data_IF_057015635313
#
_entry.id   IF_057015635313
#
_cell.length_a   1.000
_cell.length_b   1.000
_cell.length_c   1.000
_cell.angle_alpha   90.00
_cell.angle_beta   90.00
_cell.angle_gamma   90.00
#
_symmetry.space_group_name_H-M   'P 1'
#
loop_
_entity.id
_entity.type
_entity.pdbx_description
1 polymer ?
#
# COMPACT_ATOMS: atom_id res chain seq x y z
N UNK A 1 2.88 1.33 28.27
CA UNK A 1 1.92 0.59 27.86
C UNK A 1 1.11 1.25 27.26
N UNK A 2 1.68 0.87 26.07
CA UNK A 2 0.99 0.60 24.05
C UNK A 2 0.07 0.33 23.99
N UNK A 3 -0.37 0.98 22.94
CA UNK A 3 -1.94 1.29 22.27
C UNK A 3 -1.22 -0.63 21.57
N UNK A 4 -2.04 -1.46 22.52
CA UNK A 4 -1.62 -3.28 21.89
C UNK A 4 -2.76 -3.52 20.77
N UNK A 5 -2.80 -4.97 20.66
CA UNK A 5 -3.81 -5.20 19.33
C UNK A 5 -4.90 -4.62 19.87
N UNK A 6 -5.44 -4.56 20.99
CA UNK A 6 -7.03 -4.26 21.34
C UNK A 6 -7.22 -2.72 21.15
N UNK A 7 -6.16 -2.07 21.06
CA UNK A 7 -6.61 -0.72 20.37
C UNK A 7 -6.38 -0.03 19.33
N UNK A 8 -5.94 -0.69 18.59
CA UNK A 8 -6.05 -1.16 17.09
C UNK A 8 -7.21 -1.49 16.90
N UNK A 9 -7.87 -2.02 17.33
CA UNK A 9 -9.28 -3.20 17.08
C UNK A 9 -10.07 -1.49 17.19
N UNK A 10 -10.45 -1.20 18.16
CA UNK A 10 -11.59 -0.34 18.88
C UNK A 10 -11.22 0.92 17.44
N UNK A 11 -10.22 1.47 17.18
CA UNK A 11 -9.73 2.63 15.86
C UNK A 11 -10.89 1.76 14.67
N UNK A 12 -10.02 0.01 14.56
CA UNK A 12 -10.94 -0.41 13.26
C UNK A 12 -12.31 -0.14 13.75
N UNK A 13 -12.99 -0.72 14.51
CA UNK A 13 -14.21 -0.21 14.63
C UNK A 13 -14.97 0.76 14.45
N UNK A 14 -14.15 1.82 14.76
CA UNK A 14 -14.86 3.51 15.17
C UNK A 14 -15.00 3.36 13.78
N UNK A 15 -13.27 3.47 12.80
CA UNK A 15 -13.53 3.89 11.10
C UNK A 15 -14.84 2.92 10.45
N UNK A 16 -15.14 1.86 10.99
CA UNK A 16 -15.73 0.34 10.08
C UNK A 16 -17.43 1.71 10.40
N UNK A 17 -17.30 1.97 11.58
CA UNK A 17 -19.05 3.31 12.05
C UNK A 17 -19.17 3.65 10.92
N UNK A 18 -17.96 5.01 10.57
CA UNK A 18 -17.97 6.07 9.75
C UNK A 18 -17.83 5.82 8.14
N UNK A 19 -16.91 5.05 8.28
CA UNK A 19 -16.86 4.21 6.45
C UNK A 19 -17.92 3.05 6.00
N UNK A 20 -17.78 2.38 7.08
CA UNK A 20 -19.04 1.52 6.48
C UNK A 20 -17.76 -0.24 6.42
N UNK A 21 -18.38 -1.45 6.84
CA UNK A 21 -17.34 -2.85 6.68
C UNK A 21 -17.15 -2.77 5.23
N UNK A 22 -17.85 -2.31 4.26
CA UNK A 22 -17.87 -2.57 3.17
C UNK A 22 -16.49 -1.32 1.89
N UNK A 23 -16.69 -0.12 2.43
CA UNK A 23 -16.08 0.93 2.13
C UNK A 23 -14.38 0.76 2.35
N UNK A 24 -13.91 0.23 3.56
CA UNK A 24 -12.63 0.13 3.89
C UNK A 24 -11.98 -0.84 2.98
N UNK A 25 -12.69 -1.88 2.48
CA UNK A 25 -11.76 -3.09 1.65
C UNK A 25 -12.51 -2.72 0.28
N UNK A 26 -13.22 -2.14 -0.63
CA UNK A 26 -13.19 -1.34 -1.26
C UNK A 26 -11.86 -0.40 -2.04
N UNK A 27 -11.92 0.83 -1.16
CA UNK A 27 -10.50 1.60 -0.88
C UNK A 27 -9.51 0.77 -1.25
N UNK A 28 -8.77 0.04 -0.46
CA UNK A 28 -7.77 -0.96 -0.55
C UNK A 28 -7.74 -1.68 -1.79
N UNK A 29 -8.76 -1.75 -2.37
CA UNK A 29 -9.00 -2.72 -3.67
C UNK A 29 -8.29 -1.46 -4.74
N UNK A 30 -9.13 -0.89 -4.49
CA UNK A 30 -8.80 0.61 -5.70
C UNK A 30 -7.27 1.11 -5.34
N UNK A 31 -6.94 1.22 -4.33
CA UNK A 31 -5.67 1.80 -4.26
C UNK A 31 -4.56 0.78 -4.47
N UNK A 32 -4.93 -0.56 -4.30
CA UNK A 32 -3.89 -1.45 -4.61
C UNK A 32 -3.98 -1.75 -5.92
N UNK A 33 -4.90 -1.89 -6.77
CA UNK A 33 -4.96 -1.47 -8.09
C UNK A 33 -4.09 -0.18 -8.60
N UNK A 34 -4.07 1.38 -8.06
CA UNK A 34 -3.26 1.94 -8.46
C UNK A 34 -1.64 1.91 -8.61
N UNK A 35 -1.28 1.14 -6.89
CA UNK A 35 0.06 0.70 -6.45
C UNK A 35 0.55 -0.31 -7.55
N UNK A 36 -0.32 -1.40 -7.74
CA UNK A 36 -0.11 -2.32 -8.66
C UNK A 36 0.26 -1.44 -10.57
N UNK A 37 -0.62 -1.19 -10.49
CA UNK A 37 -0.35 -0.53 -12.26
C UNK A 37 1.11 0.47 -11.60
N UNK A 38 1.11 1.67 -10.58
CA UNK A 38 2.49 2.51 -10.52
C UNK A 38 3.62 1.77 -10.20
N UNK A 39 3.49 0.20 -9.93
CA UNK A 39 4.79 -0.33 -9.48
C UNK A 39 5.17 -1.27 -10.80
N UNK A 40 4.26 -1.60 -11.60
CA UNK A 40 4.48 -1.90 -13.38
C UNK A 40 5.14 -0.87 -13.73
N UNK A 41 4.47 0.34 -13.81
CA UNK A 41 4.74 1.07 -15.29
C UNK A 41 5.98 1.94 -14.61
N UNK A 42 6.48 1.63 -13.20
CA UNK A 42 8.09 2.03 -13.00
C UNK A 42 9.19 1.17 -12.73
N UNK A 43 8.91 -0.04 -12.59
CA UNK A 43 9.74 -1.07 -12.51
C UNK A 43 10.63 -1.32 -13.81
N UNK A 44 10.55 -1.23 -15.15
CA UNK A 44 11.44 -0.58 -16.20
C UNK A 44 12.14 0.21 -16.02
N UNK A 45 11.70 1.68 -15.72
CA UNK A 45 12.69 2.49 -15.07
C UNK A 45 13.69 2.64 -13.97
N UNK A 46 13.03 1.67 -13.23
CA UNK A 46 14.04 1.17 -12.10
C UNK A 46 15.10 0.37 -12.46
N UNK A 47 14.61 -0.90 -13.15
CA UNK A 47 15.73 -1.54 -14.57
C UNK A 47 16.86 -1.15 -14.86
N UNK A 48 16.48 0.14 -15.74
CA UNK A 48 17.26 0.54 -16.80
C UNK A 48 18.20 1.45 -15.83
N UNK A 49 17.76 2.04 -14.88
CA UNK A 49 18.81 2.77 -13.55
C UNK A 49 19.83 1.86 -12.88
N UNK A 50 19.09 0.71 -12.55
CA UNK A 50 20.23 -0.68 -11.99
C UNK A 50 20.92 -0.84 -13.13
N UNK A 51 20.66 -1.51 -14.47
CA UNK A 51 21.60 -1.36 -15.62
C UNK A 51 22.62 -1.07 -15.62
N UNK A 52 22.54 0.54 -15.82
CA UNK A 52 23.68 1.36 -16.15
C UNK A 52 24.85 1.25 -15.04
N UNK A 53 24.95 0.66 -14.50
CA UNK A 53 26.18 0.94 -12.81
C UNK A 53 26.95 -0.23 -13.07
N UNK A 54 26.45 -1.28 -14.31
CA UNK A 54 27.51 -2.70 -14.18
C UNK A 54 28.24 -2.92 -15.64
N UNK A 55 28.55 -1.63 -16.12
CA UNK A 55 29.26 -1.62 -17.43
C UNK A 55 30.23 -0.57 -17.40
N UNK A 56 31.29 -0.14 -16.22
CA UNK A 56 32.01 0.42 -15.90
C UNK A 56 32.87 -0.53 -14.94
N UNK A 57 33.43 -1.78 -14.79
CA UNK A 57 34.35 -2.04 -13.98
C UNK A 57 35.31 -3.56 -14.52
#
# INVERSE_FOLDING_TARGET
MGIGPTGLIMIALAALLLFGSKKLPELGRAVGRTFHEFKAGTKPLIEEMDSGEKKDS
#
